data_IF_895058876484
#
_entry.id   IF_895058876484
#
_cell.length_a   1.000
_cell.length_b   1.000
_cell.length_c   1.000
_cell.angle_alpha   90.00
_cell.angle_beta   90.00
_cell.angle_gamma   90.00
#
_symmetry.space_group_name_H-M   'P 1'
#
loop_
_entity.id
_entity.type
_entity.pdbx_description
1 polymer ?
#
# COMPACT_ATOMS: atom_id res chain seq x y z
N UNK A 1 6.91 -8.92 -23.76
CA UNK A 1 6.14 -9.25 -23.14
C UNK A 1 5.89 -7.96 -22.94
N UNK A 2 4.60 -6.99 -22.65
CA UNK A 2 4.49 -5.48 -21.85
C UNK A 2 3.67 -5.51 -20.96
N UNK A 3 3.79 -4.74 -19.85
CA UNK A 3 3.42 -5.12 -18.40
C UNK A 3 2.81 -3.35 -18.65
N UNK A 4 1.11 -3.26 -17.66
CA UNK A 4 0.48 -2.25 -17.26
C UNK A 4 1.35 -1.52 -16.08
N UNK A 5 0.97 -0.19 -16.55
CA UNK A 5 2.19 0.25 -15.26
C UNK A 5 0.94 0.17 -13.38
N UNK A 6 2.12 -0.02 -12.95
CA UNK A 6 1.00 -0.76 -11.39
C UNK A 6 0.48 0.47 -10.63
N UNK A 7 1.54 1.69 -11.17
CA UNK A 7 0.62 2.90 -10.53
C UNK A 7 -0.68 3.22 -10.64
N UNK A 8 -0.82 2.69 -12.29
CA UNK A 8 -2.34 2.82 -12.57
C UNK A 8 -3.50 2.86 -11.47
N UNK A 9 -4.58 3.44 -11.21
CA UNK A 9 -5.66 2.78 -9.94
C UNK A 9 -5.80 1.86 -10.69
N UNK A 10 -6.38 1.47 -12.11
CA UNK A 10 -7.29 0.10 -12.46
C UNK A 10 -6.29 -1.16 -12.18
N UNK A 11 -4.73 -1.16 -12.11
CA UNK A 11 -4.08 -2.12 -12.62
C UNK A 11 -3.55 -2.24 -11.02
N UNK A 12 -3.49 -1.07 -10.37
CA UNK A 12 -3.24 -1.57 -8.65
C UNK A 12 -4.53 -2.59 -8.03
N UNK A 13 -5.55 -1.72 -8.15
CA UNK A 13 -6.89 -2.47 -7.77
C UNK A 13 -6.46 -3.79 -8.49
N UNK A 14 -6.45 -4.39 -9.80
CA UNK A 14 -6.61 -5.48 -10.13
C UNK A 14 -5.43 -6.55 -9.16
N UNK A 15 -4.25 -5.81 -9.69
CA UNK A 15 -3.20 -6.85 -8.83
C UNK A 15 -3.19 -6.97 -7.33
N UNK A 16 -3.60 -5.99 -6.88
CA UNK A 16 -4.05 -6.12 -4.89
C UNK A 16 -5.33 -6.31 -4.27
N UNK A 17 -5.87 -5.97 -5.33
CA UNK A 17 -7.30 -5.66 -4.83
C UNK A 17 -8.74 -6.89 -4.85
N UNK A 18 -8.02 -7.99 -6.04
CA UNK A 18 -8.51 -8.60 -6.14
C UNK A 18 -8.55 -9.76 -5.34
N UNK A 19 -9.66 -10.71 -5.00
CA UNK A 19 -9.88 -11.89 -4.45
C UNK A 19 -8.91 -13.52 -4.57
N UNK A 20 -8.23 -13.15 -6.06
CA UNK A 20 -7.13 -14.04 -6.21
C UNK A 20 -5.96 -13.23 -5.87
N UNK A 21 -5.74 -12.02 -5.94
CA UNK A 21 -4.33 -11.02 -5.28
C UNK A 21 -4.23 -11.33 -3.88
N UNK A 22 -4.93 -12.19 -3.12
CA UNK A 22 -5.10 -12.63 -1.51
C UNK A 22 -2.91 -12.72 -1.15
N UNK A 23 -2.47 -13.35 -1.44
CA UNK A 23 -1.01 -13.90 -1.35
C UNK A 23 -0.44 -13.04 -1.64
N UNK A 24 -0.68 -12.10 -3.13
CA UNK A 24 0.23 -11.25 -3.35
C UNK A 24 0.22 -10.21 -2.57
N UNK A 25 -0.93 -9.85 -1.56
CA UNK A 25 -1.19 -8.58 -1.34
C UNK A 25 -0.52 -8.77 0.67
N UNK A 26 -0.08 -10.21 0.87
CA UNK A 26 0.61 -10.73 2.18
C UNK A 26 1.64 -10.30 1.79
N UNK A 27 2.38 -10.45 0.51
CA UNK A 27 3.58 -10.81 0.42
C UNK A 27 4.13 -9.18 0.38
N UNK A 28 3.83 -8.52 -0.27
CA UNK A 28 3.48 -7.07 -0.16
C UNK A 28 3.67 -6.24 0.99
N UNK A 29 2.34 -6.41 2.14
CA UNK A 29 2.24 -5.88 3.08
C UNK A 29 3.53 -6.43 4.41
N UNK A 30 4.07 -7.54 4.46
CA UNK A 30 5.24 -8.25 5.01
C UNK A 30 6.22 -7.27 4.46
N UNK A 31 6.41 -7.20 3.68
CA UNK A 31 7.55 -6.19 2.78
C UNK A 31 7.57 -5.11 3.35
N UNK A 32 6.91 -4.15 3.34
CA UNK A 32 6.21 -3.08 3.50
C UNK A 32 6.19 -2.89 4.85
N UNK A 33 5.65 -3.20 5.91
CA UNK A 33 5.18 -3.09 7.12
C UNK A 33 5.77 -3.56 8.47
N UNK A 34 6.56 -5.14 7.55
CA UNK A 34 6.86 -5.58 8.77
C UNK A 34 8.45 -6.38 8.19
N UNK A 35 9.09 -5.68 7.27
CA UNK A 35 10.72 -5.28 6.65
C UNK A 35 10.62 -6.89 5.79
N UNK A 36 10.03 -6.89 5.65
CA UNK A 36 9.55 -8.71 4.45
C UNK A 36 9.98 -10.38 5.76
N UNK A 37 9.57 -9.73 6.99
CA UNK A 37 9.03 -10.89 7.94
C UNK A 37 7.89 -11.49 8.01
N UNK A 38 7.46 -13.05 7.56
CA UNK A 38 5.93 -13.69 7.28
C UNK A 38 5.06 -13.38 8.38
N UNK A 39 4.64 -12.48 8.76
CA UNK A 39 4.30 -11.79 10.11
C UNK A 39 2.21 -12.05 9.77
N UNK A 40 2.08 -11.32 8.77
CA UNK A 40 0.78 -11.38 8.40
C UNK A 40 0.85 -13.22 7.54
N UNK A 41 -0.62 -14.07 8.10
CA UNK A 41 -0.16 -15.36 7.96
C UNK A 41 -1.80 -15.41 6.92
N UNK A 42 -2.71 -14.68 7.31
CA UNK A 42 -4.28 -14.40 6.57
C UNK A 42 -4.26 -13.03 6.59
N UNK A 43 -5.39 -12.63 5.35
CA UNK A 43 -6.26 -11.49 5.47
C UNK A 43 -7.05 -11.91 4.50
N UNK A 44 -8.24 -11.04 4.80
CA UNK A 44 -9.65 -10.52 3.71
C UNK A 44 -9.37 -8.90 3.45
N UNK A 45 -9.24 -9.51 1.70
CA UNK A 45 -9.42 -8.33 0.91
C UNK A 45 -11.13 -7.75 1.16
N UNK A 46 -11.89 -6.89 1.62
CA UNK A 46 -12.65 -5.99 1.24
C UNK A 46 -13.00 -4.98 0.80
N UNK A 47 -14.23 -4.81 0.00
CA UNK A 47 -14.16 -3.64 -1.11
C UNK A 47 -14.22 -2.52 0.24
N UNK A 48 -13.42 -1.81 -0.89
CA UNK A 48 -12.85 -0.34 -0.13
C UNK A 48 -14.31 0.80 -0.37
N UNK A 49 -15.01 0.44 -1.32
CA UNK A 49 -16.24 1.19 -1.07
C UNK A 49 -17.00 0.74 0.37
N UNK A 50 -16.61 1.55 1.47
CA UNK A 50 -17.02 2.16 2.54
C UNK A 50 -18.00 2.96 2.23
N UNK A 51 -19.45 3.22 1.91
CA UNK A 51 -20.15 4.38 2.27
C UNK A 51 -20.01 4.66 3.50
N UNK A 52 -19.47 4.05 4.72
CA UNK A 52 -19.83 4.03 6.08
C UNK A 52 -21.07 3.88 7.11
N UNK A 53 -20.84 3.34 8.13
CA UNK A 53 -22.12 3.32 8.34
C UNK A 53 -22.76 4.55 9.06
N UNK A 54 -21.38 5.92 9.12
CA UNK A 54 -21.72 6.67 9.14
C UNK A 54 -21.98 8.00 8.33
N UNK A 55 -23.23 7.85 7.75
CA UNK A 55 -24.02 8.24 6.82
C UNK A 55 -23.83 9.97 6.10
N UNK A 56 -23.39 10.90 7.44
CA UNK A 56 -22.91 12.35 6.88
C UNK A 56 -21.52 11.98 7.00
N UNK A 57 -20.51 11.19 6.49
CA UNK A 57 -18.94 11.35 6.54
C UNK A 57 -18.92 11.45 4.97
N UNK A 58 -18.05 12.08 4.74
CA UNK A 58 -17.36 12.17 3.10
C UNK A 58 -17.09 10.79 2.46
N UNK A 59 -17.57 10.99 0.96
CA UNK A 59 -17.61 9.29 0.34
C UNK A 59 -15.89 9.62 -0.04
N UNK A 60 -15.15 8.59 0.58
CA UNK A 60 -13.84 8.20 0.51
C UNK A 60 -13.61 6.75 -0.22
N UNK A 61 -13.22 7.05 -1.87
CA UNK A 61 -12.31 5.86 -2.84
C UNK A 61 -11.12 5.62 -2.26
N UNK A 62 -11.04 4.16 -1.36
CA UNK A 62 -9.57 3.63 -0.96
C UNK A 62 -9.05 2.88 -2.48
N UNK A 63 -7.87 2.71 -2.70
CA UNK A 63 -7.53 1.68 -3.88
C UNK A 63 -7.76 0.44 -2.94
N UNK A 64 -7.40 -0.02 -2.12
CA UNK A 64 -6.99 -1.39 -1.71
C UNK A 64 -7.19 -1.23 -0.02
N UNK A 65 -8.56 -2.38 0.66
CA UNK A 65 -8.77 -2.40 2.11
C UNK A 65 -8.53 -3.93 2.32
N UNK A 66 -7.55 -4.17 3.55
CA UNK A 66 -7.49 -5.54 4.12
C UNK A 66 -7.92 -5.34 5.69
N UNK A 67 -8.71 -6.85 6.05
CA UNK A 67 -9.02 -7.33 7.10
C UNK A 67 -7.58 -7.98 7.74
N UNK A 68 -6.59 -8.39 8.78
CA UNK A 68 -5.98 -9.11 8.70
C UNK A 68 -6.58 -10.02 9.99
N UNK A 69 -6.35 -11.25 10.22
CA UNK A 69 -6.19 -12.01 11.01
C UNK A 69 -6.69 -11.56 12.38
N UNK A 70 -5.95 -11.03 12.90
CA UNK A 70 -5.90 -10.65 13.73
C UNK A 70 -7.46 -9.65 14.01
N UNK A 71 -7.91 -8.90 13.16
CA UNK A 71 -9.00 -7.70 13.37
C UNK A 71 -8.26 -6.63 12.48
N UNK A 72 -6.73 -6.52 12.70
CA UNK A 72 -6.14 -4.88 12.29
C UNK A 72 -6.32 -4.60 10.66
N UNK A 73 -6.98 -3.16 10.47
CA UNK A 73 -7.30 -3.11 9.20
C UNK A 73 -6.09 -2.26 8.25
N UNK A 74 -5.84 -2.61 7.60
CA UNK A 74 -4.77 -2.04 6.58
C UNK A 74 -5.62 -1.32 5.32
N UNK A 75 -5.48 -0.03 5.22
CA UNK A 75 -5.72 0.33 4.35
C UNK A 75 -4.53 1.08 3.26
N UNK A 76 -4.99 0.93 1.80
CA UNK A 76 -3.62 1.41 0.89
C UNK A 76 -4.18 2.11 -0.13
N UNK A 77 -3.35 3.23 -0.26
CA UNK A 77 -3.66 3.79 -1.64
C UNK A 77 -2.22 4.21 -2.46
N UNK A 78 -2.29 4.50 -3.78
CA UNK A 78 -1.60 4.72 -4.50
C UNK A 78 -2.26 5.84 -5.22
N UNK A 79 -0.96 7.00 -4.74
CA UNK A 79 -0.69 7.72 -5.62
C UNK A 79 0.52 8.76 -6.44
N UNK A 80 -0.31 8.71 -8.17
CA UNK A 80 0.64 8.96 -8.29
C UNK A 80 1.00 10.65 -9.09
N UNK A 81 0.08 11.92 -8.82
CA UNK A 81 0.29 13.11 -8.20
C UNK A 81 0.01 13.47 -6.93
N UNK A 82 0.84 14.82 -6.62
CA UNK A 82 0.63 15.45 -5.46
C UNK A 82 -0.52 16.65 -6.02
N UNK A 83 -1.54 15.89 -5.11
CA UNK A 83 -2.76 16.98 -5.13
C UNK A 83 -2.72 17.48 -3.75
N UNK A 84 -3.51 19.04 -3.64
CA UNK A 84 -3.65 19.80 -2.79
C UNK A 84 -4.29 19.38 -1.36
N UNK A 85 -4.18 19.51 -0.46
CA UNK A 85 -4.55 18.65 1.04
C UNK A 85 -4.22 17.24 1.05
N UNK A 86 -3.13 16.56 0.14
CA UNK A 86 -3.04 15.15 0.38
C UNK A 86 -3.01 14.66 1.80
N UNK A 87 -2.03 15.04 2.53
CA UNK A 87 -1.54 14.47 3.96
C UNK A 87 -2.98 14.90 5.04
N UNK A 88 -3.74 15.12 4.39
CA UNK A 88 -5.04 15.42 5.24
C UNK A 88 -6.03 14.71 4.47
N UNK A 89 -6.35 14.16 3.64
CA UNK A 89 -7.30 12.76 2.96
C UNK A 89 -6.51 11.91 3.82
N UNK A 90 -5.20 11.52 3.47
CA UNK A 90 -4.37 10.22 4.58
C UNK A 90 -4.88 10.21 5.91
N UNK A 91 -4.79 11.34 6.57
CA UNK A 91 -5.36 11.05 7.99
C UNK A 91 -6.76 10.87 8.16
N UNK A 92 -7.61 11.25 7.40
CA UNK A 92 -8.84 11.13 7.54
C UNK A 92 -9.60 9.75 6.47
N UNK A 93 -8.58 9.58 5.69
CA UNK A 93 -8.94 7.85 5.48
C UNK A 93 -8.76 6.88 6.74
N UNK A 94 -7.37 7.54 7.33
CA UNK A 94 -7.13 6.42 8.58
C UNK A 94 -8.31 6.24 9.65
N UNK A 95 -8.80 7.87 10.07
CA UNK A 95 -9.28 8.13 11.04
C UNK A 95 -11.10 7.82 10.99
N UNK A 96 -11.17 7.78 9.45
CA UNK A 96 -12.38 7.32 8.81
C UNK A 96 -13.02 5.54 9.02
N UNK A 97 -11.33 4.65 8.82
CA UNK A 97 -11.32 3.16 8.93
C UNK A 97 -11.42 2.77 10.25
N UNK A 98 -10.54 4.07 10.80
CA UNK A 98 -10.87 3.30 12.87
C UNK A 98 -11.97 3.75 13.06
N UNK A 99 -12.87 4.61 12.54
CA UNK A 99 -14.17 5.04 13.79
C UNK A 99 -15.01 4.10 13.22
N UNK A 100 -15.29 3.68 11.69
CA UNK A 100 -15.89 2.83 11.44
C UNK A 100 -16.31 1.40 11.57
N UNK A 101 -15.41 1.27 12.41
CA UNK A 101 -15.25 -0.18 13.17
C UNK A 101 -16.85 -0.50 14.22
N UNK A 102 -17.00 0.65 14.67
CA UNK A 102 -18.21 0.76 16.14
C UNK A 102 -19.58 0.67 15.75
N UNK A 103 -20.61 0.08 15.72
CA UNK A 103 -21.85 0.87 16.12
C UNK A 103 -22.02 1.45 17.33
N UNK A 104 -23.17 2.18 16.73
CA UNK A 104 -23.60 2.77 18.11
C UNK A 104 -24.09 2.11 19.65
N UNK A 105 -23.29 2.06 20.55
CA UNK A 105 -23.44 1.80 21.56
C UNK A 105 -22.54 0.66 21.62
N UNK A 106 -21.68 0.15 21.28
CA UNK A 106 -20.02 -0.51 21.22
C UNK A 106 -19.47 -0.02 21.72
N UNK A 107 -18.62 -0.65 22.64
CA UNK A 107 -17.77 -0.59 23.57
C UNK A 107 -16.56 -0.42 22.52
N UNK A 108 -15.41 0.66 23.39
CA UNK A 108 -14.15 1.21 22.91
C UNK A 108 -12.90 -0.33 22.88
N UNK A 109 -13.04 -1.41 23.87
CA UNK A 109 -12.04 -2.37 23.90
C UNK A 109 -12.55 -3.10 22.15
N UNK A 110 -13.62 -3.46 21.74
CA UNK A 110 -14.03 -4.06 20.21
C UNK A 110 -12.63 -3.12 19.62
N UNK A 111 -12.27 -2.35 19.29
CA UNK A 111 -11.44 -1.46 18.14
C UNK A 111 -10.00 -2.13 18.37
N UNK A 112 -9.92 -2.40 16.75
CA UNK A 112 -8.75 -3.21 16.49
C UNK A 112 -7.99 -1.70 15.74
N UNK A 113 -6.41 -2.05 15.83
CA UNK A 113 -5.76 -1.50 15.14
C UNK A 113 -6.28 -1.14 13.53
N UNK A 114 -5.41 -0.09 13.08
CA UNK A 114 -5.13 0.72 12.03
C UNK A 114 -4.23 1.00 11.52
N UNK A 115 -3.66 1.17 10.31
CA UNK A 115 -2.76 1.04 9.17
C UNK A 115 -3.08 1.70 7.97
N UNK A 116 -2.08 2.98 7.86
CA UNK A 116 -2.50 3.78 6.08
C UNK A 116 -1.30 3.18 5.77
N UNK A 117 -1.35 2.54 4.39
CA UNK A 117 0.03 2.54 3.55
C UNK A 117 -0.06 3.65 2.40
N UNK A 118 0.49 4.30 2.31
CA UNK A 118 0.45 5.26 1.13
C UNK A 118 1.90 4.92 0.70
N UNK A 119 1.31 4.87 -0.82
CA UNK A 119 2.70 4.80 -1.96
C UNK A 119 2.44 5.74 -2.96
N UNK A 120 3.42 6.71 -3.32
CA UNK A 120 3.74 7.60 -3.48
C UNK A 120 4.70 7.79 -5.06
N UNK A 121 4.40 8.65 -6.00
CA UNK A 121 5.25 8.54 -7.36
C UNK A 121 5.74 10.25 -6.94
N UNK A 122 5.87 10.80 -6.14
CA UNK A 122 6.16 11.77 -5.73
C UNK A 122 7.29 12.04 -4.53
N UNK A 123 7.89 12.53 -4.43
CA UNK A 123 8.09 13.39 -3.25
C UNK A 123 7.69 14.30 -2.41
N UNK A 124 7.39 13.65 -1.10
CA UNK A 124 6.27 14.62 -0.12
C UNK A 124 6.83 14.98 0.99
N UNK A 125 8.04 13.83 1.55
CA UNK A 125 8.98 14.74 2.27
C UNK A 125 10.12 14.79 2.30
N UNK A 126 10.11 16.33 1.94
CA UNK A 126 11.35 17.28 1.65
C UNK A 126 12.67 16.62 2.68
N UNK A 127 13.60 15.88 2.77
CA UNK A 127 14.73 15.97 4.31
C UNK A 127 14.85 17.29 4.08
N UNK A 128 14.76 17.74 5.49
CA UNK A 128 15.35 19.12 6.04
C UNK A 128 16.77 18.49 6.78
N UNK A 129 17.17 17.64 7.30
CA UNK A 129 18.65 16.99 7.55
C UNK A 129 19.48 15.93 6.57
N UNK A 130 20.71 16.56 6.49
CA UNK A 130 21.58 16.10 5.76
C UNK A 130 21.89 14.53 6.05
N UNK A 131 21.38 14.20 7.24
CA UNK A 131 21.81 12.78 8.14
C UNK A 131 21.31 11.21 7.91
N UNK A 132 20.42 11.62 6.26
CA UNK A 132 19.80 10.37 6.23
C UNK A 132 20.05 9.20 5.19
N UNK A 133 20.14 8.39 5.63
CA UNK A 133 20.51 7.08 5.35
C UNK A 133 19.85 6.34 4.18
N UNK A 134 20.23 5.76 3.36
CA UNK A 134 20.48 5.34 2.16
C UNK A 134 19.20 4.41 1.62
N UNK A 135 17.82 3.83 2.65
CA UNK A 135 16.64 3.71 2.74
C UNK A 135 15.37 4.67 3.31
N UNK A 136 15.95 5.80 3.15
CA UNK A 136 14.66 6.52 3.50
C UNK A 136 13.06 6.79 2.57
N UNK A 137 13.51 5.81 1.43
CA UNK A 137 12.38 5.33 0.85
C UNK A 137 10.69 4.79 1.35
N UNK A 138 10.76 4.35 2.56
CA UNK A 138 10.30 4.26 3.41
C UNK A 138 10.10 4.39 4.74
N UNK A 139 8.86 5.48 5.05
CA UNK A 139 8.82 6.45 6.42
C UNK A 139 7.36 5.74 7.26
N UNK A 140 8.12 5.47 8.58
CA UNK A 140 6.80 4.87 9.69
C UNK A 140 6.73 5.46 10.29
N UNK A 141 5.09 6.25 10.72
CA UNK A 141 4.83 7.29 11.56
C UNK A 141 4.05 6.65 12.55
N UNK A 142 4.14 6.82 13.97
CA UNK A 142 3.37 6.93 14.79
C UNK A 142 3.22 7.85 15.81
N UNK A 143 1.98 7.87 16.76
CA UNK A 143 1.80 8.92 17.85
C UNK A 143 2.97 8.96 19.00
N UNK A 144 3.24 9.67 19.52
CA UNK A 144 4.25 10.43 20.44
C UNK A 144 4.39 11.58 21.28
N UNK A 145 4.79 11.68 22.49
CA UNK A 145 4.83 12.88 23.17
C UNK A 145 5.96 13.71 22.48
N UNK A 146 5.52 15.24 22.53
CA UNK A 146 5.73 15.86 21.83
C UNK A 146 7.60 16.29 21.77
N UNK A 147 8.28 16.09 23.30
CA UNK A 147 9.41 16.30 23.49
C UNK A 147 9.84 15.54 23.61
N UNK A 148 9.67 14.71 24.60
CA UNK A 148 10.67 13.38 24.72
C UNK A 148 10.36 11.97 23.85
N UNK A 149 9.27 12.15 23.40
CA UNK A 149 9.45 11.20 21.91
C UNK A 149 9.07 9.41 22.59
N UNK A 150 7.88 9.42 23.57
CA UNK A 150 8.02 7.97 24.15
C UNK A 150 6.44 7.83 23.53
N UNK A 151 6.16 6.64 22.97
CA UNK A 151 5.02 6.24 21.60
C UNK A 151 4.08 6.44 22.62
N UNK A 152 2.74 6.64 21.66
CA UNK A 152 1.51 6.40 22.63
C UNK A 152 0.92 6.01 20.58
N UNK A 153 -0.58 5.29 21.28
CA UNK A 153 -1.29 4.64 20.58
C UNK A 153 -0.32 3.90 19.40
N UNK A 154 0.00 3.60 19.52
CA UNK A 154 1.57 2.69 18.39
C UNK A 154 1.29 1.70 18.17
N UNK A 155 0.16 1.15 18.90
CA UNK A 155 -0.36 -0.25 18.52
C UNK A 155 -1.20 0.00 17.63
N UNK A 156 -2.25 1.02 17.95
CA UNK A 156 -3.53 1.75 17.55
C UNK A 156 -3.72 2.29 16.01
N UNK A 157 -2.77 3.01 15.80
CA UNK A 157 -2.87 4.09 14.42
C UNK A 157 -1.53 4.20 13.87
N UNK A 158 -1.14 3.72 12.77
CA UNK A 158 0.32 3.98 12.24
C UNK A 158 -0.17 4.44 10.15
N UNK A 159 0.63 5.21 10.23
CA UNK A 159 0.90 5.91 9.32
C UNK A 159 2.31 5.52 8.18
N UNK A 160 2.49 4.66 7.32
CA UNK A 160 3.10 4.11 6.49
C UNK A 160 3.61 4.75 5.20
N UNK A 161 4.35 5.77 4.28
CA UNK A 161 4.77 6.22 3.37
C UNK A 161 5.95 5.41 2.50
N UNK A 162 5.48 5.22 1.32
CA UNK A 162 6.58 5.27 0.99
C UNK A 162 6.73 5.65 -0.94
N UNK A 163 8.01 6.74 -0.77
CA UNK A 163 8.26 7.18 -1.73
C UNK A 163 8.98 6.58 -2.90
N UNK A 164 8.12 6.29 -3.53
CA UNK A 164 9.28 5.82 -5.12
C UNK A 164 10.32 6.30 -5.64
N UNK A 165 9.98 7.73 -5.85
CA UNK A 165 11.32 8.33 -6.53
C UNK A 165 12.57 8.26 -5.53
N UNK A 166 12.58 7.90 -4.33
CA UNK A 166 13.27 8.42 -3.37
C UNK A 166 14.20 6.88 -3.54
N UNK A 167 13.83 5.83 -4.11
CA UNK A 167 14.17 4.22 -4.08
C UNK A 167 14.88 4.16 -5.22
N UNK A 168 15.96 4.00 -5.45
CA UNK A 168 17.41 4.38 -6.78
C UNK A 168 18.20 3.00 -6.84
N UNK A 169 17.86 2.03 -6.03
CA UNK A 169 18.42 0.33 -6.68
C UNK A 169 17.76 -0.04 -7.90
N UNK A 170 18.77 -0.33 -8.52
CA UNK A 170 19.04 -1.16 -9.51
C UNK A 170 18.75 -2.70 -9.25
N UNK A 171 18.25 -3.14 -10.45
CA UNK A 171 18.21 -4.72 -10.39
C UNK A 171 19.33 -5.84 -9.64
N UNK A 172 19.92 -5.42 -10.01
CA UNK A 172 21.18 -6.12 -9.68
C UNK A 172 21.20 -6.00 -8.15
N UNK A 173 21.24 -4.86 -7.24
CA UNK A 173 20.92 -4.45 -5.76
C UNK A 173 20.12 -4.81 -4.96
N UNK A 174 18.69 -5.47 -5.83
CA UNK A 174 17.97 -5.80 -4.92
C UNK A 174 17.97 -7.12 -4.08
N UNK A 175 18.40 -7.19 -2.67
CA UNK A 175 18.04 -7.35 -1.79
C UNK A 175 17.23 -8.00 -1.02
N UNK A 176 16.43 -7.14 -0.62
CA UNK A 176 15.35 -8.03 0.20
C UNK A 176 13.73 -7.76 -0.39
N UNK A 177 12.93 -8.82 0.19
CA UNK A 177 11.51 -8.36 -0.34
C UNK A 177 11.30 -6.98 -0.74
N UNK A 178 11.22 -6.43 0.32
CA UNK A 178 10.66 -4.75 0.04
C UNK A 178 11.73 -4.21 -0.95
N UNK A 179 12.91 -4.52 -1.11
CA UNK A 179 13.45 -4.07 -2.61
C UNK A 179 12.88 -4.33 -3.90
N UNK A 180 12.32 -5.70 -3.78
CA UNK A 180 11.94 -6.46 -4.67
C UNK A 180 10.52 -5.72 -5.32
N UNK A 181 9.42 -5.65 -4.35
CA UNK A 181 8.18 -5.20 -4.51
C UNK A 181 8.67 -3.41 -4.50
N UNK A 182 9.11 -2.68 -4.29
CA UNK A 182 9.11 -1.58 -4.42
C UNK A 182 9.59 -1.30 -6.13
N UNK A 183 10.45 -1.81 -6.66
CA UNK A 183 10.95 -1.79 -7.61
C UNK A 183 9.78 -2.71 -9.15
N UNK A 184 9.59 -3.59 -8.60
CA UNK A 184 8.23 -3.90 -8.85
C UNK A 184 7.11 -2.59 -9.72
N UNK A 185 6.95 -1.92 -8.31
CA UNK A 185 5.84 -1.05 -8.40
C UNK A 185 6.22 -0.15 -9.22
N UNK A 186 7.86 0.39 -9.28
CA UNK A 186 8.17 1.48 -9.83
C UNK A 186 8.57 1.27 -11.37
N UNK A 187 9.29 0.10 -11.59
CA UNK A 187 9.86 -0.25 -12.67
C UNK A 187 9.14 -1.26 -14.12
N UNK A 188 8.40 -1.84 -12.89
CA UNK A 188 7.55 -3.01 -13.83
C UNK A 188 6.99 -3.03 -15.65
N UNK A 189 6.10 -1.76 -15.91
CA UNK A 189 6.20 -1.11 -17.04
C UNK A 189 7.15 -0.88 -18.28
N UNK A 190 8.59 -0.78 -17.42
CA UNK A 190 9.88 -0.73 -18.23
C UNK A 190 10.00 -2.33 -19.02
N UNK A 191 9.38 -3.51 -18.20
CA UNK A 191 9.87 -4.57 -18.29
C UNK A 191 9.52 -4.94 -19.94
N UNK A 192 10.54 -5.89 -20.98
CA UNK A 192 9.63 -6.50 -21.54
C UNK A 192 9.81 -8.24 -21.55
N UNK A 193 10.06 -8.82 -20.55
CA UNK A 193 9.95 -9.83 -19.60
C UNK A 193 10.33 -9.89 -18.53
N UNK A 194 10.01 -11.25 -17.64
CA UNK A 194 9.91 -11.21 -16.13
C UNK A 194 11.37 -10.94 -15.57
N UNK A 195 12.39 -10.12 -15.04
CA UNK A 195 13.25 -10.39 -14.90
C UNK A 195 13.77 -11.67 -14.07
N UNK A 196 14.88 -12.34 -13.76
CA UNK A 196 14.90 -13.54 -12.83
C UNK A 196 14.75 -13.41 -11.18
N UNK A 197 15.51 -12.67 -10.78
CA UNK A 197 15.35 -11.86 -9.48
C UNK A 197 14.31 -11.67 -9.44
N UNK A 198 13.22 -11.51 -9.80
CA UNK A 198 11.50 -11.01 -9.48
C UNK A 198 10.92 -12.14 -9.33
N UNK A 199 10.90 -12.75 -10.49
CA UNK A 199 10.43 -14.19 -10.89
C UNK A 199 10.28 -15.53 -9.67
N UNK A 200 11.94 -15.66 -9.04
CA UNK A 200 12.32 -16.23 -7.71
C UNK A 200 10.97 -15.87 -6.79
N UNK A 201 10.15 -15.16 -6.30
CA UNK A 201 9.78 -14.79 -5.93
C UNK A 201 7.75 -14.99 -6.73
N UNK A 202 7.16 -15.66 -6.24
CA UNK A 202 6.08 -16.44 -6.66
C UNK A 202 5.09 -15.57 -6.96
N UNK A 203 5.02 -14.48 -5.44
CA UNK A 203 3.74 -13.39 -5.80
C UNK A 203 4.19 -12.64 -6.43
N UNK A 204 5.43 -11.93 -6.67
CA UNK A 204 5.64 -10.68 -7.55
C UNK A 204 5.37 -11.25 -9.13
N UNK A 205 6.07 -12.73 -9.11
CA UNK A 205 5.84 -13.14 -10.68
C UNK A 205 4.26 -13.31 -10.93
N UNK A 206 3.26 -13.46 -9.84
CA UNK A 206 2.00 -13.73 -10.43
C UNK A 206 1.93 -12.56 -10.57
N UNK A 207 1.98 -11.16 -9.74
CA UNK A 207 1.68 -10.10 -9.84
C UNK A 207 2.39 -9.44 -11.48
N UNK A 208 3.36 -9.85 -12.15
CA UNK A 208 3.37 -9.69 -13.23
C UNK A 208 3.12 -10.33 -14.08
N UNK A 209 2.74 -11.07 -14.06
CA UNK A 209 1.68 -12.36 -14.47
C UNK A 209 -0.06 -11.20 -15.05
N UNK A 210 -0.57 -11.02 -13.83
CA UNK A 210 -1.44 -10.29 -14.19
C UNK A 210 -1.88 -8.97 -14.46
N UNK A 211 -0.31 -8.23 -14.29
CA UNK A 211 -0.18 -7.22 -15.19
C UNK A 211 0.12 -7.21 -16.45
N UNK A 212 0.58 -8.09 -17.17
CA UNK A 212 1.04 -8.67 -18.56
C UNK A 212 -0.27 -8.38 -19.35
N UNK A 213 -0.11 -7.12 -20.42
CA UNK A 213 -1.26 -7.05 -21.41
C UNK A 213 -2.13 -8.05 -21.98
N UNK A 214 -1.49 -9.14 -22.18
CA UNK A 214 -1.51 -10.37 -23.16
C UNK A 214 -2.95 -10.84 -22.13
N UNK A 215 -2.78 -10.70 -20.65
CA UNK A 215 -4.04 -11.27 -19.95
C UNK A 215 -4.99 -10.25 -19.71
N UNK A 216 -4.96 -9.48 -20.68
CA UNK A 216 -6.19 -8.12 -20.07
C UNK A 216 -7.51 -8.70 -21.84
N UNK A 217 -8.54 -8.38 -20.98
CA UNK A 217 -9.68 -8.10 -22.10
C UNK A 217 -9.91 -7.08 -22.61
N UNK A 218 -10.66 -7.48 -23.82
CA UNK A 218 -10.11 -6.13 -24.74
C UNK A 218 -11.32 -4.74 -23.97
N UNK A 219 -11.68 -5.33 -23.13
CA UNK A 219 -12.72 -3.67 -22.40
C UNK A 219 -11.41 -3.13 -21.16
N UNK A 220 -10.38 -4.16 -21.06
CA UNK A 220 -9.35 -3.80 -19.47
C UNK A 220 -8.92 -2.91 -21.00
N UNK A 221 -8.55 -3.15 -21.90
CA UNK A 221 -7.46 -2.82 -22.82
C UNK A 221 -7.63 -0.80 -23.02
N UNK A 222 -8.98 -1.15 -23.17
CA UNK A 222 -9.63 0.39 -23.54
C UNK A 222 -9.51 1.35 -22.76
N UNK A 223 -9.59 0.37 -21.04
CA UNK A 223 -9.42 1.54 -19.68
C UNK A 223 -7.72 1.78 -20.05
N UNK A 224 -7.06 1.14 -20.41
CA UNK A 224 -5.25 1.79 -19.84
C UNK A 224 -5.29 2.34 -20.95
N UNK A 225 -5.42 2.76 -22.55
CA UNK A 225 -4.89 3.26 -23.07
C UNK A 225 -6.16 4.62 -23.54
N UNK A 226 -7.23 5.05 -22.93
CA UNK A 226 -7.67 6.43 -22.23
C UNK A 226 -6.85 6.80 -21.33
#
# INVERSE_FOLDING_TARGET
MRFINPKVDYAFKKIFGSEQSKDILISFLNAIIYDGEKTIKDLTIVNPFNPGKIISLKETYLDVKAVLIDGSIVIIEMQVARMTAFNKRVAYNLSKAYANQLDKGENYPLLNPAIAVTITDFVLFKNTDDNINKDDYINKFVFQEETKKYKCLEKELRLIFVELPKFKKSLSELKSLTDKWIYFLKEAASFDEIPESLGEIGEIEQALNIANFINMSPEELEIVEN
#
